data_IF_808661389438
#
_entry.id   IF_808661389438
#
_cell.length_a   1.000
_cell.length_b   1.000
_cell.length_c   1.000
_cell.angle_alpha   90.00
_cell.angle_beta   90.00
_cell.angle_gamma   90.00
#
_symmetry.space_group_name_H-M   'P 1'
#
loop_
_entity.id
_entity.type
_entity.pdbx_description
1 polymer ?
#
# COMPACT_ATOMS: atom_id res chain seq x y z
N UNK A 1 -30.09 29.60 -5.02
CA UNK A 1 -28.36 28.54 -5.27
C UNK A 1 -28.69 27.76 -4.20
N UNK A 2 -28.99 27.78 -3.22
CA UNK A 2 -28.99 26.68 -1.99
C UNK A 2 -29.21 25.20 -2.42
N UNK A 3 -30.59 25.13 -3.37
CA UNK A 3 -31.01 23.83 -3.63
C UNK A 3 -30.08 22.83 -4.84
N UNK A 4 -29.00 23.39 -5.69
CA UNK A 4 -28.34 22.85 -6.48
C UNK A 4 -27.26 22.22 -6.20
N UNK A 5 -26.92 22.34 -4.66
CA UNK A 5 -25.50 21.57 -4.57
C UNK A 5 -26.19 20.37 -3.37
N UNK A 6 -27.28 20.21 -3.02
CA UNK A 6 -27.43 18.88 -2.31
C UNK A 6 -27.86 18.16 -3.83
N UNK A 7 -27.41 16.82 -3.93
CA UNK A 7 -27.51 15.90 -4.78
C UNK A 7 -26.86 16.30 -6.29
N UNK A 8 -25.29 17.16 -6.33
CA UNK A 8 -24.39 17.06 -7.17
C UNK A 8 -23.34 15.74 -7.17
N UNK A 9 -23.33 14.71 -8.23
CA UNK A 9 -22.44 13.74 -8.38
C UNK A 9 -21.29 13.87 -8.57
N UNK A 10 -20.27 13.32 -7.95
CA UNK A 10 -18.62 13.42 -8.31
C UNK A 10 -18.47 13.86 -9.57
N UNK A 11 -17.90 14.54 -10.61
CA UNK A 11 -17.67 14.54 -11.76
C UNK A 11 -16.12 14.46 -11.97
N UNK A 12 -16.25 13.39 -13.17
CA UNK A 12 -14.70 13.78 -13.15
C UNK A 12 -14.38 14.36 -14.76
N UNK A 13 -13.35 14.91 -15.32
CA UNK A 13 -12.42 16.06 -15.87
C UNK A 13 -11.55 14.47 -16.84
N UNK A 14 -11.83 14.12 -17.60
CA UNK A 14 -10.99 13.07 -18.40
C UNK A 14 -9.79 13.55 -18.43
N UNK A 15 -9.83 14.94 -19.04
CA UNK A 15 -8.73 15.93 -19.87
C UNK A 15 -7.48 16.45 -18.86
N UNK A 16 -7.49 16.08 -17.42
CA UNK A 16 -7.08 16.57 -16.22
C UNK A 16 -6.55 15.66 -15.55
N UNK A 17 -7.35 14.06 -15.50
CA UNK A 17 -7.54 13.68 -14.47
C UNK A 17 -7.62 13.40 -12.99
N UNK A 18 -8.52 14.77 -12.83
CA UNK A 18 -9.17 15.29 -11.92
C UNK A 18 -10.90 15.08 -11.50
N UNK A 19 -11.46 14.46 -10.47
CA UNK A 19 -12.38 14.30 -9.63
C UNK A 19 -12.70 15.42 -9.20
N UNK A 20 -13.87 15.76 -8.91
CA UNK A 20 -14.32 16.89 -8.07
C UNK A 20 -16.03 16.32 -7.61
N UNK A 21 -15.75 16.68 -6.42
CA UNK A 21 -16.95 15.95 -5.09
C UNK A 21 -17.31 16.78 -4.37
N UNK A 22 -18.34 17.72 -4.58
CA UNK A 22 -18.88 18.47 -3.95
C UNK A 22 -19.81 17.98 -2.61
N UNK A 23 -19.47 18.87 -1.67
CA UNK A 23 -20.10 18.48 -0.57
C UNK A 23 -20.47 19.93 0.54
N UNK A 24 -21.85 19.82 0.82
CA UNK A 24 -22.51 21.34 1.62
C UNK A 24 -22.56 20.04 3.11
N UNK A 25 -22.13 21.28 4.08
CA UNK A 25 -21.99 20.77 5.33
C UNK A 25 -23.25 22.10 6.18
N UNK A 26 -24.17 21.89 6.85
CA UNK A 26 -24.71 22.69 7.14
C UNK A 26 -24.66 22.98 8.14
N UNK A 27 -25.14 24.14 8.79
CA UNK A 27 -25.81 24.72 10.53
C UNK A 27 -23.98 24.62 11.21
N UNK A 28 -23.19 25.99 10.95
CA UNK A 28 -22.35 25.75 11.24
C UNK A 28 -22.11 26.79 12.86
N UNK A 29 -21.24 27.11 13.19
CA UNK A 29 -21.37 28.02 14.79
C UNK A 29 -21.03 29.28 14.06
N UNK A 30 -22.57 29.88 14.31
CA UNK A 30 -22.15 31.88 14.19
C UNK A 30 -21.54 32.77 14.74
N UNK A 31 -20.43 32.43 15.17
CA UNK A 31 -20.07 32.82 16.33
C UNK A 31 -19.11 34.21 16.01
N UNK A 32 -19.13 34.90 14.67
CA UNK A 32 -19.03 35.97 13.55
C UNK A 32 -19.46 36.09 12.99
N UNK A 33 -20.50 35.35 12.36
CA UNK A 33 -21.41 35.69 11.36
C UNK A 33 -22.48 36.42 11.52
N UNK A 34 -23.73 37.12 10.45
CA UNK A 34 -24.91 37.35 10.73
C UNK A 34 -25.32 36.62 11.56
N UNK A 35 -27.25 37.00 11.97
CA UNK A 35 -28.16 36.02 12.97
C UNK A 35 -28.66 34.69 12.08
N UNK A 36 -28.12 34.73 10.42
CA UNK A 36 -28.34 33.11 10.00
C UNK A 36 -27.56 32.44 9.83
N UNK A 37 -28.81 31.60 10.00
CA UNK A 37 -27.74 30.02 9.75
C UNK A 37 -26.72 29.50 8.42
N UNK A 38 -25.70 29.45 8.90
CA UNK A 38 -24.26 29.38 8.03
C UNK A 38 -23.98 28.11 7.23
N UNK A 39 -23.38 27.59 6.01
CA UNK A 39 -23.82 26.48 5.75
C UNK A 39 -22.10 26.65 5.01
N UNK A 40 -21.63 25.65 5.29
CA UNK A 40 -20.08 26.06 4.39
C UNK A 40 -20.18 24.91 2.61
N UNK A 41 -19.84 25.68 1.75
CA UNK A 41 -19.55 24.34 1.01
C UNK A 41 -18.09 24.31 0.37
N UNK A 42 -18.04 23.08 -0.15
CA UNK A 42 -16.64 22.34 -0.13
C UNK A 42 -16.71 22.27 -1.39
N UNK A 43 -15.67 21.96 -2.19
CA UNK A 43 -14.96 21.07 -3.36
C UNK A 43 -13.89 20.41 -3.35
N UNK A 44 -14.28 19.16 -2.79
CA UNK A 44 -12.94 18.07 -2.88
C UNK A 44 -12.71 17.56 -3.68
N UNK A 45 -10.93 17.93 -4.16
CA UNK A 45 -10.36 17.60 -5.59
C UNK A 45 -9.83 16.69 -5.13
N UNK A 46 -10.00 15.55 -5.76
CA UNK A 46 -9.36 14.27 -5.72
C UNK A 46 -8.20 13.73 -7.13
N UNK A 47 -6.76 13.54 -7.14
CA UNK A 47 -5.99 13.66 -8.20
C UNK A 47 -5.11 12.42 -7.94
N UNK A 48 -4.85 11.29 -9.07
CA UNK A 48 -4.20 10.14 -8.78
C UNK A 48 -2.81 10.96 -8.09
N UNK A 49 -2.07 10.32 -7.49
CA UNK A 49 -0.55 10.65 -7.06
C UNK A 49 0.28 9.71 -7.74
N UNK A 50 1.18 10.54 -8.09
CA UNK A 50 2.56 10.22 -9.30
C UNK A 50 2.01 9.54 -10.41
N UNK A 51 0.92 9.40 -10.99
CA UNK A 51 0.44 8.87 -12.12
C UNK A 51 0.27 7.33 -11.35
N UNK A 52 0.26 6.92 -10.33
CA UNK A 52 0.46 4.97 -9.86
C UNK A 52 -0.74 4.62 -10.60
N UNK A 53 -0.89 3.53 -10.66
CA UNK A 53 -1.89 2.84 -11.39
C UNK A 53 -1.57 1.36 -10.57
N UNK A 54 -2.66 0.77 -10.34
CA UNK A 54 -2.70 -0.24 -9.59
C UNK A 54 -4.19 -1.31 -10.35
N UNK A 55 -3.23 -2.45 -10.30
CA UNK A 55 -4.98 -3.59 -10.41
C UNK A 55 -4.84 -4.46 -8.82
N UNK A 56 -6.52 -4.35 -9.05
CA UNK A 56 -6.80 -5.18 -8.03
C UNK A 56 -7.13 -7.00 -8.63
N UNK A 57 -6.67 -8.07 -8.20
CA UNK A 57 -7.22 -9.16 -8.36
C UNK A 57 -8.18 -10.01 -7.61
N UNK A 58 -8.78 -10.44 -7.93
CA UNK A 58 -9.57 -11.72 -6.72
C UNK A 58 -9.15 -13.17 -7.01
N UNK A 59 -8.20 -13.75 -6.06
CA UNK A 59 -7.46 -15.50 -6.40
C UNK A 59 -8.44 -16.05 -5.83
N UNK A 60 -8.53 -16.95 -6.49
CA UNK A 60 -9.59 -18.36 -5.73
C UNK A 60 -8.41 -19.21 -4.85
N UNK A 61 -9.53 -20.21 -4.87
CA UNK A 61 -8.50 -21.24 -4.94
C UNK A 61 -7.34 -22.46 -6.10
N UNK A 62 -6.15 -22.25 -5.11
CA UNK A 62 -5.13 -22.53 -6.32
C UNK A 62 -5.24 -23.83 -6.93
N UNK A 63 -4.82 -24.35 -8.16
CA UNK A 63 -4.60 -25.58 -8.61
C UNK A 63 -3.21 -26.06 -8.26
N UNK A 64 -2.80 -26.92 -7.80
CA UNK A 64 -1.09 -27.58 -7.19
C UNK A 64 -0.77 -28.33 -8.31
N UNK A 65 0.50 -27.94 -8.96
CA UNK A 65 1.08 -28.69 -9.69
C UNK A 65 2.39 -28.68 -9.11
N UNK A 66 3.33 -30.36 -9.83
CA UNK A 66 4.49 -30.39 -9.33
C UNK A 66 5.37 -30.38 -10.13
N UNK A 67 6.23 -29.78 -10.56
CA UNK A 67 7.12 -29.89 -12.22
C UNK A 67 7.95 -31.11 -12.04
N UNK A 68 7.96 -31.94 -12.74
CA UNK A 68 9.19 -32.87 -12.55
C UNK A 68 10.38 -32.85 -13.81
N UNK A 69 11.72 -32.71 -13.50
CA UNK A 69 12.29 -32.59 -14.74
C UNK A 69 13.52 -34.07 -14.43
N UNK A 70 13.15 -35.09 -15.41
CA UNK A 70 13.14 -36.08 -15.39
C UNK A 70 14.93 -36.14 -16.63
N UNK A 71 15.93 -36.48 -16.00
CA UNK A 71 17.04 -36.79 -16.92
C UNK A 71 18.06 -37.79 -16.65
N UNK A 72 18.15 -38.34 -18.04
CA UNK A 72 19.23 -39.09 -18.22
C UNK A 72 20.40 -39.26 -18.34
N UNK A 73 21.62 -39.84 -17.84
CA UNK A 73 23.28 -39.05 -17.96
C UNK A 73 23.92 -41.11 -18.31
N UNK A 74 24.63 -40.45 -19.28
CA UNK A 74 25.22 -41.83 -20.18
C UNK A 74 27.06 -41.12 -19.88
N UNK A 75 27.68 -42.62 -19.43
CA UNK A 75 29.08 -42.04 -19.16
C UNK A 75 30.05 -42.72 -21.07
N UNK A 76 30.18 -41.56 -21.24
CA UNK A 76 31.32 -41.28 -22.76
C UNK A 76 32.44 -41.44 -22.20
N UNK A 77 33.32 -41.70 -22.75
CA UNK A 77 34.92 -41.54 -22.40
C UNK A 77 35.11 -40.80 -21.02
N UNK A 78 34.99 -40.92 -20.30
CA UNK A 78 34.57 -41.13 -18.73
C UNK A 78 33.76 -39.54 -18.62
N UNK A 79 33.59 -38.89 -19.45
CA UNK A 79 32.44 -37.70 -18.75
C UNK A 79 31.14 -38.12 -19.04
N UNK A 80 30.66 -37.92 -18.08
CA UNK A 80 28.61 -37.94 -17.92
C UNK A 80 28.28 -36.67 -19.22
N UNK A 81 27.39 -37.46 -20.16
CA UNK A 81 26.70 -36.64 -21.00
C UNK A 81 25.24 -36.72 -20.90
N UNK A 82 24.28 -36.11 -21.07
CA UNK A 82 22.66 -36.26 -21.12
C UNK A 82 22.57 -37.09 -22.38
N UNK A 83 21.62 -37.84 -22.17
CA UNK A 83 21.31 -38.38 -23.46
C UNK A 83 19.50 -38.30 -23.30
N UNK A 84 19.13 -37.82 -22.49
CA UNK A 84 17.81 -37.38 -22.13
C UNK A 84 17.53 -36.53 -21.40
N UNK A 85 16.40 -36.01 -21.86
CA UNK A 85 15.94 -34.90 -20.69
C UNK A 85 13.81 -34.76 -21.28
N UNK A 86 13.31 -34.73 -19.73
CA UNK A 86 11.57 -34.02 -20.11
C UNK A 86 11.62 -33.60 -19.27
N UNK A 87 10.58 -32.07 -19.21
CA UNK A 87 10.27 -31.67 -17.97
C UNK A 87 9.04 -31.95 -18.07
N UNK A 88 8.05 -32.11 -17.03
CA UNK A 88 6.61 -32.57 -16.97
C UNK A 88 5.84 -31.56 -15.90
N UNK A 89 5.09 -31.14 -16.35
CA UNK A 89 4.00 -30.19 -15.04
C UNK A 89 3.35 -31.53 -14.73
N UNK A 90 2.72 -32.01 -13.61
CA UNK A 90 2.03 -33.30 -13.26
C UNK A 90 0.93 -32.30 -11.96
N UNK A 91 -0.54 -32.32 -11.87
CA UNK A 91 -1.82 -32.29 -11.26
C UNK A 91 -1.88 -32.79 -9.63
N UNK A 92 -1.27 -32.49 -8.56
CA UNK A 92 -1.58 -32.91 -7.93
C UNK A 92 -3.20 -33.11 -7.18
N UNK A 93 -4.18 -32.30 -7.68
CA UNK A 93 -5.60 -32.06 -7.07
C UNK A 93 -6.01 -33.19 -6.42
N UNK A 94 -5.76 -34.13 -7.27
CA UNK A 94 -6.80 -35.55 -6.69
C UNK A 94 -4.98 -36.85 -5.89
N UNK A 95 -4.72 -36.08 -5.31
CA UNK A 95 -3.93 -36.43 -4.50
C UNK A 95 -2.58 -37.70 -5.13
N UNK A 96 -2.88 -38.18 -5.71
CA UNK A 96 -2.24 -39.20 -7.14
C UNK A 96 -1.87 -38.60 -8.28
N UNK A 97 -0.19 -38.77 -9.04
CA UNK A 97 -0.20 -38.60 -10.25
C UNK A 97 0.47 -39.97 -10.99
N UNK A 98 0.64 -40.07 -12.27
CA UNK A 98 1.26 -41.31 -12.70
C UNK A 98 2.04 -40.49 -13.72
N UNK A 99 2.99 -40.74 -13.68
CA UNK A 99 4.33 -40.46 -15.45
C UNK A 99 4.92 -41.43 -15.75
N UNK A 100 4.71 -42.05 -17.08
CA UNK A 100 5.69 -42.94 -18.13
C UNK A 100 7.19 -42.00 -18.47
N UNK A 101 7.58 -42.75 -17.76
CA UNK A 101 9.12 -42.53 -17.67
C UNK A 101 10.03 -43.20 -18.86
N UNK A 102 10.23 -42.96 -20.36
CA UNK A 102 10.96 -43.50 -21.21
C UNK A 102 12.40 -43.70 -20.39
N UNK A 103 12.87 -45.08 -20.67
CA UNK A 103 13.88 -45.53 -20.14
C UNK A 103 15.21 -45.46 -21.25
N UNK A 104 16.29 -46.08 -20.86
CA UNK A 104 17.60 -46.11 -21.52
C UNK A 104 17.21 -47.45 -22.58
N UNK A 105 17.64 -47.38 -23.57
CA UNK A 105 17.77 -48.79 -24.28
C UNK A 105 19.05 -49.65 -23.71
N UNK A 106 19.07 -50.59 -23.00
CA UNK A 106 20.27 -51.80 -22.72
C UNK A 106 19.96 -53.11 -23.63
N UNK A 107 21.06 -53.43 -24.21
CA UNK A 107 21.46 -54.73 -24.15
C UNK A 107 21.31 -55.77 -23.46
N UNK A 108 20.32 -56.38 -23.12
CA UNK A 108 20.58 -57.52 -22.32
C UNK A 108 20.54 -58.76 -23.17
N UNK A 109 21.91 -59.23 -23.35
CA UNK A 109 22.55 -60.07 -24.08
C UNK A 109 22.52 -59.57 -25.52
N UNK A 110 21.80 -60.37 -27.02
CA UNK A 110 21.77 -59.74 -28.51
C UNK A 110 20.79 -59.05 -28.18
N UNK A 111 19.94 -58.57 -27.50
CA UNK A 111 18.80 -57.79 -27.47
C UNK A 111 18.71 -56.61 -26.85
N UNK A 112 18.03 -55.85 -27.83
CA UNK A 112 18.21 -54.40 -27.26
C UNK A 112 16.31 -54.24 -26.43
N UNK A 113 16.40 -54.29 -25.28
CA UNK A 113 15.71 -53.79 -24.70
C UNK A 113 15.34 -52.39 -23.89
N UNK A 114 13.78 -51.59 -24.50
CA UNK A 114 13.49 -50.32 -23.70
C UNK A 114 13.07 -50.58 -22.79
N UNK A 115 13.94 -50.14 -21.23
CA UNK A 115 13.20 -49.67 -20.24
C UNK A 115 12.60 -49.00 -19.89
N UNK A 116 11.00 -48.95 -19.07
CA UNK A 116 9.76 -48.37 -19.20
C UNK A 116 10.07 -48.69 -17.18
N UNK A 117 9.94 -46.85 -17.14
CA UNK A 117 9.32 -46.85 -15.66
C UNK A 117 8.27 -45.89 -15.35
N UNK A 118 7.53 -46.55 -14.83
CA UNK A 118 6.23 -45.81 -13.98
C UNK A 118 6.35 -45.04 -12.70
N UNK A 119 6.61 -44.28 -12.67
CA UNK A 119 6.58 -43.54 -11.27
C UNK A 119 5.24 -42.95 -11.32
N UNK A 120 4.80 -43.06 -10.11
CA UNK A 120 3.47 -42.50 -9.29
C UNK A 120 4.00 -41.85 -7.80
N UNK A 121 3.50 -40.72 -7.96
CA UNK A 121 3.25 -39.23 -7.57
C UNK A 121 2.07 -39.53 -6.13
N UNK A 122 2.59 -39.86 -5.16
CA UNK A 122 1.96 -39.40 -4.04
C UNK A 122 2.13 -38.07 -3.41
N UNK A 123 1.09 -36.95 -3.22
CA UNK A 123 1.49 -35.65 -2.67
C UNK A 123 0.36 -35.55 -1.70
N UNK A 124 0.99 -35.16 0.09
CA UNK A 124 0.10 -34.72 0.70
C UNK A 124 -0.36 -33.07 0.03
N UNK A 125 -1.39 -32.61 0.17
CA UNK A 125 -1.64 -30.67 -0.09
C UNK A 125 -0.61 -30.22 0.05
N UNK A 126 -0.13 -29.12 -0.28
CA UNK A 126 0.24 -28.34 0.05
C UNK A 126 0.12 -28.17 1.45
N UNK A 127 1.38 -27.29 2.04
CA UNK A 127 1.67 -27.39 3.75
C UNK A 127 1.30 -26.12 3.90
N UNK A 128 1.20 -24.93 2.59
CA UNK A 128 0.89 -23.67 2.71
C UNK A 128 0.36 -23.38 1.57
N UNK A 129 -0.50 -22.30 1.39
CA UNK A 129 -0.86 -21.57 -0.22
C UNK A 129 -1.08 -20.23 0.20
N UNK A 130 -1.43 -19.34 -0.53
CA UNK A 130 -1.68 -18.13 -0.89
C UNK A 130 -3.44 -18.55 -0.68
N UNK A 131 -3.71 -18.15 0.26
CA UNK A 131 -5.66 -18.00 0.41
C UNK A 131 -6.20 -17.06 -0.56
N UNK A 132 -7.13 -17.77 -0.63
CA UNK A 132 -8.14 -16.83 -1.28
C UNK A 132 -8.52 -15.74 -1.04
N UNK A 133 -8.42 -14.59 -1.88
CA UNK A 133 -8.58 -13.04 -1.42
C UNK A 133 -8.11 -11.83 -2.61
N UNK A 134 -7.99 -10.82 -2.32
CA UNK A 134 -7.84 -10.05 -2.84
C UNK A 134 -6.51 -9.37 -2.89
N UNK A 135 -5.88 -9.56 -3.95
CA UNK A 135 -4.42 -8.52 -4.16
C UNK A 135 -3.85 -8.41 -4.88
N UNK A 136 -3.26 -7.07 -4.89
CA UNK A 136 -3.42 -5.66 -6.08
C UNK A 136 -1.58 -5.93 -6.41
N UNK A 137 -1.14 -5.14 -7.80
CA UNK A 137 -0.04 -5.24 -8.06
C UNK A 137 0.04 -3.69 -8.88
N UNK A 138 1.33 -3.27 -9.00
CA UNK A 138 1.24 -2.26 -9.73
C UNK A 138 0.94 -2.50 -11.36
N UNK A 139 0.68 -1.72 -11.74
CA UNK A 139 0.68 -1.65 -13.83
C UNK A 139 1.64 -0.17 -14.03
N UNK A 140 2.34 -1.15 -14.57
CA UNK A 140 3.91 -0.05 -15.31
C UNK A 140 3.83 -0.55 -16.27
N UNK A 141 3.39 0.60 -17.50
CA UNK A 141 2.93 0.79 -18.89
C UNK A 141 4.64 0.42 -19.35
N UNK A 142 4.38 -0.06 -20.79
CA UNK A 142 6.02 -0.87 -21.59
C UNK A 142 6.92 -1.88 -20.59
N UNK A 143 6.54 -2.43 -19.57
CA UNK A 143 7.23 -3.78 -18.69
C UNK A 143 6.56 -4.43 -19.21
N UNK A 144 7.43 -5.95 -19.47
CA UNK A 144 6.79 -6.64 -19.32
C UNK A 144 6.99 -7.65 -18.39
N UNK A 145 4.92 -8.26 -18.40
CA UNK A 145 4.23 -8.40 -16.97
C UNK A 145 5.08 -9.44 -16.01
N UNK A 146 5.88 -10.67 -16.85
CA UNK A 146 6.64 -11.78 -16.50
C UNK A 146 8.14 -10.68 -15.86
N UNK A 147 8.36 -9.95 -15.92
CA UNK A 147 9.61 -9.57 -14.91
C UNK A 147 9.23 -8.67 -13.92
N UNK A 148 9.16 -10.02 -12.58
CA UNK A 148 8.97 -9.61 -11.41
C UNK A 148 7.71 -8.64 -11.40
N UNK A 149 6.35 -9.24 -10.96
CA UNK A 149 5.32 -8.96 -10.95
C UNK A 149 5.25 -8.74 -9.73
N UNK A 150 4.99 -7.82 -9.09
CA UNK A 150 4.88 -7.42 -7.25
C UNK A 150 3.52 -7.16 -6.76
N UNK A 151 2.98 -8.54 -6.84
CA UNK A 151 2.25 -8.96 -5.78
C UNK A 151 2.10 -8.83 -4.73
N UNK A 152 0.83 -7.60 -4.03
CA UNK A 152 1.06 -7.13 -2.74
C UNK A 152 0.10 -7.64 -2.00
N UNK A 153 0.53 -7.96 -0.67
CA UNK A 153 -0.77 -8.55 0.03
C UNK A 153 -0.72 -7.38 1.73
N UNK A 154 -1.34 -8.02 2.56
CA UNK A 154 -1.14 -7.32 4.12
C UNK A 154 -2.01 -5.74 4.18
N UNK A 155 -2.93 -5.69 2.99
CA UNK A 155 -3.70 -4.59 2.99
C UNK A 155 -5.14 -4.84 2.49
N UNK A 156 -6.41 -4.07 3.30
CA UNK A 156 -7.57 -4.75 3.26
C UNK A 156 -7.60 -3.33 1.96
N UNK A 157 -8.15 -4.22 1.06
CA UNK A 157 -8.93 -3.88 -0.21
C UNK A 157 -10.10 -3.98 -0.46
N UNK A 158 -10.96 -3.37 -1.36
CA UNK A 158 -11.98 -3.53 -1.65
C UNK A 158 -12.46 -4.09 -2.70
N UNK A 159 -13.23 -4.97 -2.54
CA UNK A 159 -14.13 -5.51 -3.50
C UNK A 159 -14.28 -4.76 -4.78
N UNK A 160 -14.97 -4.87 -5.90
CA UNK A 160 -15.68 -4.75 -7.15
C UNK A 160 -17.01 -4.20 -6.84
N UNK A 161 -17.10 -4.81 -5.75
CA UNK A 161 -19.00 -3.95 -5.20
C UNK A 161 -18.66 -3.20 -4.14
N UNK A 162 -17.43 -2.84 -3.38
CA UNK A 162 -17.29 -2.33 -1.98
C UNK A 162 -16.85 -0.99 -2.12
N UNK A 163 -17.22 -0.44 -1.20
CA UNK A 163 -16.41 1.29 -1.69
C UNK A 163 -16.24 1.97 -0.16
N UNK A 164 -15.53 1.39 0.41
CA UNK A 164 -14.53 1.62 1.58
C UNK A 164 -13.94 2.52 1.60
N UNK A 165 -13.97 3.78 1.86
CA UNK A 165 -12.89 4.88 2.43
C UNK A 165 -11.68 4.34 3.82
N UNK A 166 -12.18 3.38 4.36
CA UNK A 166 -10.99 2.77 5.57
C UNK A 166 -9.87 1.58 4.71
N UNK A 167 -10.27 1.35 3.34
CA UNK A 167 -9.64 0.42 2.80
C UNK A 167 -9.37 0.93 1.04
N UNK A 168 -8.06 0.39 0.26
CA UNK A 168 -7.46 0.56 -0.77
C UNK A 168 -8.65 0.15 -1.71
N UNK A 169 -8.66 0.99 -2.94
CA UNK A 169 -9.50 0.65 -4.03
C UNK A 169 -10.72 1.46 -4.02
N UNK A 170 -11.22 2.25 -3.71
CA UNK A 170 -12.51 3.51 -3.23
C UNK A 170 -12.49 4.54 -4.38
N UNK A 171 -10.87 4.88 -4.94
CA UNK A 171 -10.55 5.29 -6.18
C UNK A 171 -10.00 4.70 -7.42
N UNK A 172 -10.83 4.58 -8.61
CA UNK A 172 -10.92 3.81 -9.61
C UNK A 172 -10.54 4.06 -10.87
N UNK A 173 -9.73 3.43 -11.35
CA UNK A 173 -9.98 4.09 -13.18
C UNK A 173 -10.60 3.31 -14.18
N UNK A 174 -11.40 3.76 -14.53
CA UNK A 174 -12.94 2.96 -15.48
C UNK A 174 -12.94 4.06 -16.73
N UNK A 175 -12.90 3.33 -17.96
CA UNK A 175 -13.18 4.35 -19.23
C UNK A 175 -12.53 4.84 -19.48
N UNK A 176 -11.33 4.82 -19.56
CA UNK A 176 -10.19 5.58 -19.35
C UNK A 176 -10.71 7.02 -18.56
N UNK A 177 -11.46 7.04 -17.32
CA UNK A 177 -11.38 8.34 -16.26
C UNK A 177 -11.15 7.77 -14.88
N UNK A 178 -10.66 8.47 -13.94
CA UNK A 178 -10.72 8.45 -12.77
C UNK A 178 -12.17 8.70 -12.49
N UNK A 179 -12.52 7.94 -11.24
CA UNK A 179 -13.70 8.47 -9.99
C UNK A 179 -13.44 7.90 -8.95
N UNK A 180 -14.48 8.19 -8.10
CA UNK A 180 -14.84 7.62 -6.90
C UNK A 180 -16.06 6.88 -6.47
N UNK A 181 -16.08 5.56 -6.04
CA UNK A 181 -17.47 4.76 -6.17
C UNK A 181 -18.31 5.35 -4.89
N UNK A 182 -19.13 5.58 -5.42
CA UNK A 182 -20.15 6.22 -4.69
C UNK A 182 -19.41 7.46 -4.13
N UNK A 183 -19.16 8.05 -4.62
CA UNK A 183 -17.99 9.35 -4.10
C UNK A 183 -18.97 10.54 -3.40
N UNK A 184 -20.29 10.65 -4.10
CA UNK A 184 -21.12 12.00 -3.62
C UNK A 184 -21.32 11.28 -1.82
N UNK A 185 -21.77 10.37 -1.37
CA UNK A 185 -22.18 10.21 -0.45
C UNK A 185 -20.72 9.86 0.40
N UNK A 186 -19.51 8.80 -0.21
CA UNK A 186 -19.06 8.79 0.45
C UNK A 186 -17.75 9.61 0.88
N UNK A 187 -17.98 10.65 0.21
CA UNK A 187 -17.11 12.14 0.91
C UNK A 187 -17.92 12.48 1.69
N UNK A 188 -19.00 12.92 1.34
CA UNK A 188 -19.63 13.80 2.13
C UNK A 188 -19.64 13.21 3.79
N UNK A 189 -19.60 11.81 3.67
CA UNK A 189 -19.88 10.98 5.40
C UNK A 189 -18.61 11.23 5.95
N UNK A 190 -17.28 11.54 4.97
CA UNK A 190 -15.86 11.04 5.28
C UNK A 190 -15.54 12.46 5.88
N UNK A 191 -15.91 13.79 4.74
CA UNK A 191 -15.71 14.68 5.43
C UNK A 191 -16.16 15.48 6.93
N UNK A 192 -15.17 15.72 7.53
CA UNK A 192 -16.15 16.09 9.31
C UNK A 192 -15.21 18.19 9.06
N UNK A 193 -15.96 18.82 9.41
CA UNK A 193 -15.82 20.22 9.50
C UNK A 193 -16.10 20.68 10.96
N UNK A 194 -15.30 21.53 11.79
CA UNK A 194 -15.66 21.86 12.94
C UNK A 194 -15.29 23.28 12.79
N UNK A 195 -16.34 24.10 12.92
CA UNK A 195 -16.30 25.59 13.00
C UNK A 195 -15.78 25.99 14.21
N UNK A 196 -14.75 26.53 14.46
CA UNK A 196 -14.94 27.67 15.54
C UNK A 196 -15.12 29.10 15.50
N UNK A 197 -15.28 29.86 14.37
CA UNK A 197 -15.62 30.83 13.67
C UNK A 197 -16.23 30.46 12.17
N UNK A 198 -17.20 31.14 11.70
CA UNK A 198 -17.23 31.08 10.28
C UNK A 198 -16.35 31.74 9.11
N UNK A 199 -15.26 32.43 10.14
CA UNK A 199 -14.01 33.07 9.29
C UNK A 199 -12.75 31.79 9.45
N UNK A 200 -12.84 31.00 10.16
CA UNK A 200 -12.14 29.95 10.76
C UNK A 200 -12.90 28.20 11.25
N UNK A 201 -12.25 27.57 10.54
CA UNK A 201 -12.97 26.46 10.28
C UNK A 201 -11.97 25.32 10.57
N UNK A 202 -11.94 23.90 11.09
CA UNK A 202 -11.12 23.25 11.00
C UNK A 202 -11.67 21.75 9.92
N UNK A 203 -10.66 21.24 9.31
CA UNK A 203 -11.34 20.18 8.51
C UNK A 203 -10.79 18.82 9.13
N UNK A 204 -11.49 17.57 8.73
CA UNK A 204 -10.88 16.51 8.80
C UNK A 204 -11.59 15.53 8.36
N UNK A 205 -10.45 14.42 7.04
CA UNK A 205 -11.43 13.64 6.49
C UNK A 205 -10.71 12.39 6.92
N UNK A 206 -12.04 11.57 7.21
CA UNK A 206 -12.54 10.45 7.68
C UNK A 206 -11.86 9.38 6.49
N UNK A 207 -11.19 8.68 6.06
CA UNK A 207 -10.23 7.97 5.01
C UNK A 207 -9.18 7.49 5.35
N UNK A 208 -8.46 5.97 4.17
CA UNK A 208 -7.52 5.88 4.55
C UNK A 208 -6.88 5.94 3.15
N UNK A 209 -5.59 5.54 2.93
CA UNK A 209 -4.86 5.15 1.80
C UNK A 209 -4.83 6.64 0.70
N UNK A 210 -4.69 7.44 0.97
CA UNK A 210 -4.82 9.10 0.25
C UNK A 210 -3.60 9.72 1.28
N UNK A 211 -3.14 10.58 0.27
CA UNK A 211 -2.14 11.87 0.40
C UNK A 211 -2.82 13.26 0.44
N UNK A 212 -3.21 13.48 1.74
CA UNK A 212 -3.41 15.41 1.51
C UNK A 212 -2.59 16.00 1.12
N UNK A 213 -2.73 17.03 0.36
CA UNK A 213 -2.10 17.98 0.26
C UNK A 213 -2.67 19.60 0.42
N UNK A 214 -2.30 20.37 1.64
CA UNK A 214 -2.94 21.23 2.41
C UNK A 214 -2.51 22.61 1.67
N UNK A 215 -2.89 23.31 0.81
CA UNK A 215 -2.34 24.28 0.22
C UNK A 215 -2.15 25.37 0.82
N UNK A 216 -0.27 25.98 1.03
CA UNK A 216 0.21 26.77 2.01
C UNK A 216 0.95 25.78 2.87
N UNK A 217 0.90 24.81 3.07
CA UNK A 217 1.86 24.26 3.77
C UNK A 217 2.88 22.99 2.79
N UNK A 218 4.49 22.96 3.17
CA UNK A 218 5.14 21.96 2.23
C UNK A 218 5.33 20.65 2.62
N UNK A 219 4.76 20.38 3.15
CA UNK A 219 4.31 19.10 4.53
C UNK A 219 3.67 18.12 3.69
N UNK A 220 3.83 17.38 2.51
CA UNK A 220 2.88 16.35 2.44
C UNK A 220 2.44 15.48 3.32
N UNK A 221 1.28 15.26 3.82
CA UNK A 221 0.97 13.99 4.41
C UNK A 221 0.47 13.05 3.92
N UNK A 222 1.45 12.05 3.65
CA UNK A 222 1.15 10.99 3.13
C UNK A 222 0.53 9.47 4.28
N UNK A 223 -0.62 9.52 3.55
CA UNK A 223 -1.15 7.96 4.60
C UNK A 223 -1.60 6.80 3.71
N UNK A 224 -1.01 6.13 3.06
CA UNK A 224 -0.98 5.26 2.36
C UNK A 224 -0.06 4.16 2.85
N UNK A 225 -0.67 2.93 2.65
CA UNK A 225 0.22 1.62 2.85
C UNK A 225 0.23 0.63 2.01
N UNK A 226 1.12 -0.04 1.07
CA UNK A 226 1.11 -0.40 -0.08
C UNK A 226 1.50 -2.13 0.56
N UNK A 227 1.12 -2.36 1.88
CA UNK A 227 1.42 -3.48 2.46
C UNK A 227 2.74 -4.24 2.10
N UNK A 228 2.67 -5.33 1.79
CA UNK A 228 4.33 -5.91 1.87
C UNK A 228 3.80 -6.74 0.34
N UNK A 229 5.01 -7.24 -0.26
CA UNK A 229 4.92 -8.29 -1.41
C UNK A 229 5.00 -9.50 -0.92
N UNK A 230 4.49 -10.36 -1.86
CA UNK A 230 4.22 -11.57 -1.45
C UNK A 230 4.98 -12.17 -1.81
N UNK A 231 6.28 -11.79 -2.24
CA UNK A 231 7.85 -12.72 -2.62
C UNK A 231 8.91 -12.44 -0.95
N UNK A 232 8.11 -11.40 -0.25
CA UNK A 232 8.81 -11.34 1.05
C UNK A 232 8.00 -12.52 2.52
N UNK A 233 7.19 -13.64 1.74
CA UNK A 233 6.71 -14.60 2.59
C UNK A 233 7.88 -15.50 2.21
N UNK A 234 8.30 -16.01 2.90
CA UNK A 234 9.77 -16.90 3.27
C UNK A 234 9.40 -18.33 2.29
N UNK A 235 7.94 -19.02 1.98
CA UNK A 235 7.56 -20.03 1.73
C UNK A 235 7.23 -19.96 0.57
N UNK A 236 7.56 -18.71 -0.33
CA UNK A 236 6.94 -18.38 -1.77
C UNK A 236 8.41 -17.53 -2.69
N UNK A 237 8.90 -18.26 -3.24
CA UNK A 237 10.09 -18.00 -4.33
C UNK A 237 10.15 -17.62 -5.01
N UNK A 238 8.86 -17.32 -5.89
CA UNK A 238 8.49 -16.31 -7.22
C UNK A 238 7.34 -16.21 -7.49
N UNK A 239 6.74 -15.43 -7.82
CA UNK A 239 5.34 -14.97 -8.26
C UNK A 239 5.08 -14.62 -9.72
N UNK A 240 4.57 -15.55 -10.77
CA UNK A 240 4.34 -14.74 -12.15
C UNK A 240 2.96 -14.42 -12.65
N UNK A 241 2.52 -13.67 -12.43
CA UNK A 241 0.93 -12.61 -13.10
C UNK A 241 0.63 -13.16 -14.21
N UNK A 242 0.14 -13.72 -14.69
CA UNK A 242 -0.83 -13.61 -16.05
C UNK A 242 -1.67 -13.01 -16.50
N UNK A 243 -2.21 -13.64 -17.82
CA UNK A 243 -3.71 -12.27 -17.82
C UNK A 243 -4.41 -13.36 -17.19
N UNK A 244 -4.80 -14.03 -17.27
CA UNK A 244 -6.26 -15.10 -16.54
C UNK A 244 -5.36 -15.84 -14.89
N UNK A 245 -4.67 -15.59 -14.59
CA UNK A 245 -3.87 -16.60 -13.22
C UNK A 245 -2.60 -16.17 -12.51
N UNK A 246 -2.22 -16.94 -11.33
CA UNK A 246 -1.37 -15.88 -10.53
C UNK A 246 -0.24 -17.27 -10.53
N UNK A 247 0.64 -17.75 -10.82
CA UNK A 247 1.54 -18.94 -10.56
C UNK A 247 2.62 -18.28 -9.46
N UNK A 248 2.22 -19.38 -8.20
CA UNK A 248 3.33 -18.90 -7.07
C UNK A 248 4.50 -20.12 -6.72
N UNK A 249 5.77 -19.91 -7.18
CA UNK A 249 6.68 -21.11 -7.01
C UNK A 249 6.91 -20.90 -5.42
N UNK A 250 6.60 -22.38 -4.47
CA UNK A 250 6.67 -22.62 -3.84
C UNK A 250 8.46 -22.58 -3.43
N UNK A 251 9.05 -21.88 -2.33
CA UNK A 251 10.33 -22.14 -1.83
C UNK A 251 10.64 -23.40 -0.92
N UNK A 252 9.38 -24.00 -0.44
CA UNK A 252 9.30 -25.46 0.40
C UNK A 252 8.12 -25.85 0.10
N UNK A 253 8.32 -27.02 0.29
CA UNK A 253 7.10 -27.85 -0.12
C UNK A 253 7.19 -29.56 1.39
N UNK A 254 6.29 -30.21 1.34
CA UNK A 254 6.47 -31.49 2.10
C UNK A 254 6.67 -32.71 1.53
N UNK A 255 7.54 -33.13 1.86
CA UNK A 255 7.66 -34.76 1.18
C UNK A 255 6.49 -35.16 0.13
N UNK A 256 7.03 -35.85 -0.79
CA UNK A 256 6.54 -36.25 -1.27
C UNK A 256 6.52 -37.94 -1.54
N UNK A 257 5.54 -39.04 -1.80
CA UNK A 257 6.00 -40.68 -1.59
C UNK A 257 6.30 -40.79 -3.29
N UNK A 258 7.90 -40.86 -3.93
CA UNK A 258 7.68 -41.69 -5.10
C UNK A 258 7.86 -43.28 -5.42
N UNK A 259 7.31 -43.49 -5.99
CA UNK A 259 6.72 -45.13 -6.01
C UNK A 259 7.16 -45.59 -7.63
N UNK A 260 8.90 -46.27 -7.97
CA UNK A 260 9.09 -46.47 -9.10
C UNK A 260 8.75 -47.54 -9.08
N UNK A 261 7.49 -47.94 -10.43
CA UNK A 261 7.67 -49.64 -11.35
C UNK A 261 8.34 -49.80 -11.95
N UNK A 262 9.05 -51.03 -12.17
CA UNK A 262 10.23 -51.28 -13.50
C UNK A 262 9.40 -52.29 -13.61
N UNK A 263 9.30 -52.56 -15.26
CA UNK A 263 8.91 -54.25 -15.81
C UNK A 263 9.46 -55.61 -14.94
N UNK A 264 9.13 -56.49 -14.95
CA UNK A 264 9.77 -57.76 -13.91
C UNK A 264 10.82 -58.34 -14.26
N UNK A 265 10.93 -58.04 -15.70
CA UNK A 265 11.89 -58.73 -16.36
C UNK A 265 13.44 -58.01 -16.64
N UNK A 266 13.58 -57.25 -15.53
CA UNK A 266 14.89 -56.18 -15.26
C UNK A 266 14.97 -56.29 -13.97
N UNK A 267 16.37 -56.18 -13.20
CA UNK A 267 16.84 -56.24 -11.71
C UNK A 267 16.41 -54.85 -11.37
N UNK A 268 16.04 -55.07 -10.00
CA UNK A 268 15.96 -53.75 -8.92
C UNK A 268 16.69 -52.90 -9.66
N UNK A 269 16.01 -51.22 -9.31
CA UNK A 269 16.88 -50.22 -9.78
C UNK A 269 17.76 -49.79 -7.94
N UNK A 270 18.86 -49.83 -8.56
CA UNK A 270 19.92 -49.37 -7.77
C UNK A 270 19.76 -47.78 -7.31
N UNK A 271 19.29 -47.54 -6.03
CA UNK A 271 19.85 -45.96 -5.88
C UNK A 271 20.99 -45.60 -5.30
N UNK A 272 21.17 -44.49 -5.64
CA UNK A 272 23.00 -44.19 -5.20
C UNK A 272 22.61 -42.40 -4.51
N UNK A 273 23.31 -42.18 -3.81
CA UNK A 273 22.85 -40.76 -3.10
C UNK A 273 24.91 -40.10 -3.24
N UNK A 274 24.76 -38.72 -3.92
CA UNK A 274 26.35 -38.50 -3.55
C UNK A 274 26.56 -37.85 -1.95
N UNK A 275 28.01 -37.92 -1.37
CA UNK A 275 28.09 -37.65 -0.35
C UNK A 275 27.88 -35.75 0.23
N UNK A 276 27.25 -35.74 1.69
CA UNK A 276 27.01 -34.56 1.77
C UNK A 276 28.45 -34.16 2.93
N UNK A 277 28.46 -32.54 2.79
CA UNK A 277 29.61 -32.05 3.19
C UNK A 277 29.32 -30.64 3.56
N UNK A 278 29.62 -30.11 4.45
CA UNK A 278 30.17 -28.83 4.54
C UNK A 278 30.94 -28.08 5.25
N UNK A 279 31.87 -27.10 5.18
CA UNK A 279 33.21 -26.56 5.94
C UNK A 279 32.80 -25.46 7.14
N UNK A 280 31.57 -24.91 6.97
CA UNK A 280 31.04 -23.92 8.43
C UNK A 280 30.24 -23.58 8.28
N UNK A 281 29.07 -23.49 9.55
CA UNK A 281 27.93 -22.32 9.08
C UNK A 281 27.64 -21.47 10.64
N UNK A 282 26.88 -20.39 9.86
CA UNK A 282 26.66 -19.53 11.27
C UNK A 282 25.33 -19.24 11.30
N UNK A 283 25.11 -18.10 11.83
CA UNK A 283 23.35 -17.76 11.55
C UNK A 283 22.86 -16.96 12.78
N UNK A 284 21.40 -16.79 13.31
CA UNK A 284 21.18 -16.10 14.04
C UNK A 284 19.71 -16.46 14.08
N UNK A 285 18.94 -16.12 15.33
CA UNK A 285 17.55 -16.95 15.58
C UNK A 285 16.30 -15.38 15.48
N UNK A 286 15.70 -15.60 14.35
CA UNK A 286 15.26 -14.28 14.82
C UNK A 286 13.86 -14.44 14.53
N UNK A 287 13.13 -13.22 15.45
CA UNK A 287 11.31 -13.35 15.38
C UNK A 287 10.80 -11.80 14.51
N UNK A 288 10.63 -12.05 14.13
CA UNK A 288 10.26 -10.68 12.70
C UNK A 288 9.01 -10.18 13.23
N UNK A 289 8.46 -8.94 12.43
CA UNK A 289 7.35 -7.97 13.20
C UNK A 289 6.11 -9.02 12.74
N UNK A 290 6.16 -9.87 12.24
CA UNK A 290 4.70 -10.80 12.03
C UNK A 290 4.69 -11.67 12.84
N UNK A 291 5.56 -11.81 13.72
CA UNK A 291 6.15 -13.44 14.70
C UNK A 291 6.08 -14.67 14.24
N UNK A 292 6.79 -14.28 12.88
CA UNK A 292 7.57 -15.52 11.88
C UNK A 292 8.77 -16.01 12.53
N UNK A 293 8.77 -17.29 13.37
CA UNK A 293 10.27 -17.52 14.03
C UNK A 293 10.83 -18.61 13.36
N UNK A 294 12.32 -18.57 12.85
CA UNK A 294 12.84 -18.95 11.92
C UNK A 294 14.15 -18.81 12.35
N UNK A 295 15.27 -19.71 12.00
CA UNK A 295 16.92 -20.03 12.27
C UNK A 295 17.51 -19.43 10.79
N UNK A 296 17.64 -18.66 10.69
CA UNK A 296 18.66 -17.67 9.54
C UNK A 296 20.12 -18.31 9.51
N UNK A 297 19.94 -19.37 8.35
CA UNK A 297 21.37 -19.57 8.56
C UNK A 297 22.48 -19.27 7.19
N UNK A 298 23.44 -19.08 7.35
CA UNK A 298 24.16 -19.24 6.37
C UNK A 298 25.60 -19.91 6.43
N UNK A 299 25.57 -21.24 5.38
CA UNK A 299 26.83 -22.37 5.38
C UNK A 299 27.49 -22.38 4.38
N UNK A 300 28.79 -22.35 4.72
CA UNK A 300 29.93 -22.76 3.85
C UNK A 300 30.37 -23.89 3.20
N UNK A 301 30.83 -23.19 2.14
CA UNK A 301 30.93 -24.72 1.18
C UNK A 301 30.43 -26.00 1.19
N UNK A 302 28.86 -26.22 1.37
CA UNK A 302 28.04 -26.94 1.86
C UNK A 302 27.19 -27.92 0.28
N UNK A 303 27.44 -29.05 0.38
CA UNK A 303 26.26 -30.23 -0.50
C UNK A 303 25.63 -31.14 0.27
N UNK A 304 24.86 -31.47 -0.41
CA UNK A 304 23.83 -32.88 0.23
C UNK A 304 22.67 -32.33 0.92
N UNK A 305 22.80 -33.28 1.77
CA UNK A 305 21.32 -33.00 2.88
C UNK A 305 22.39 -32.73 4.78
N UNK A 306 22.00 -32.12 5.43
CA UNK A 306 22.81 -31.46 6.55
C UNK A 306 21.54 -31.80 7.27
N UNK A 307 21.99 -32.18 8.49
CA UNK A 307 21.30 -32.61 10.01
C UNK A 307 21.43 -31.59 10.74
N UNK A 308 20.70 -30.89 11.24
CA UNK A 308 20.33 -29.80 12.19
C UNK A 308 20.36 -30.39 13.65
N UNK A 309 20.32 -29.98 14.88
CA UNK A 309 19.62 -29.80 16.16
C UNK A 309 19.43 -28.96 16.72
N UNK A 310 18.84 -28.63 17.56
CA UNK A 310 18.77 -27.00 18.33
C UNK A 310 18.65 -27.69 19.67
N UNK A 311 19.67 -27.28 20.79
CA UNK A 311 19.95 -27.14 22.09
C UNK A 311 19.36 -26.01 22.65
N UNK A 312 18.97 -26.15 24.45
CA UNK A 312 18.76 -24.75 25.14
C UNK A 312 19.75 -24.48 25.94
N UNK A 313 20.79 -25.50 25.98
CA UNK A 313 22.11 -25.49 26.74
C UNK A 313 22.97 -26.84 26.04
N UNK A 314 24.47 -26.10 26.17
CA UNK A 314 25.38 -27.45 26.35
C UNK A 314 25.55 -28.51 27.08
N UNK A 315 24.36 -28.86 27.59
CA UNK A 315 23.93 -30.31 28.06
C UNK A 315 23.60 -31.23 27.09
N UNK A 316 23.68 -30.62 26.02
CA UNK A 316 22.19 -31.86 25.32
C UNK A 316 21.61 -32.57 25.66
N UNK A 317 20.44 -32.06 26.41
CA UNK A 317 19.75 -32.91 27.05
C UNK A 317 18.36 -32.88 26.34
N UNK A 318 18.44 -34.04 25.35
CA UNK A 318 17.60 -34.99 24.11
C UNK A 318 16.35 -34.52 24.23
N UNK A 319 15.54 -34.29 25.92
CA UNK A 319 14.09 -33.96 25.96
C UNK A 319 13.94 -32.47 25.51
N UNK A 320 15.12 -31.64 24.89
CA UNK A 320 15.32 -30.20 24.91
C UNK A 320 15.46 -30.13 22.79
N UNK A 321 15.91 -31.70 22.16
CA UNK A 321 16.24 -31.09 21.36
C UNK A 321 14.71 -30.91 19.84
N UNK A 322 15.27 -30.22 19.83
CA UNK A 322 14.41 -29.73 18.12
C UNK A 322 15.56 -30.50 17.26
N UNK A 323 15.36 -31.43 15.88
CA UNK A 323 15.43 -31.68 15.02
C UNK A 323 15.47 -30.98 13.60
N UNK A 324 15.92 -30.17 12.37
CA UNK A 324 15.90 -30.30 11.15
C UNK A 324 16.95 -30.01 10.43
N UNK A 325 16.22 -30.31 8.83
CA UNK A 325 17.15 -30.54 8.06
C UNK A 325 17.41 -29.47 6.66
N UNK A 326 18.60 -29.56 6.67
CA UNK A 326 18.83 -28.86 5.10
C UNK A 326 19.21 -28.94 4.23
N UNK A 327 18.49 -29.04 3.14
CA UNK A 327 18.85 -29.92 1.68
C UNK A 327 19.20 -29.09 0.74
N UNK A 328 20.33 -28.92 0.40
CA UNK A 328 21.25 -28.02 -0.30
C UNK A 328 21.29 -28.84 -1.71
N UNK A 329 20.71 -28.02 -2.93
CA UNK A 329 20.56 -28.72 -4.56
C UNK A 329 21.43 -27.72 -5.02
N UNK A 330 22.48 -28.64 -5.62
CA UNK A 330 23.30 -28.21 -6.72
C UNK A 330 22.41 -27.26 -8.29
N UNK A 331 21.14 -27.70 -8.18
CA UNK A 331 20.47 -26.94 -9.39
C UNK A 331 20.48 -25.41 -8.79
N UNK A 332 21.22 -24.86 -7.65
CA UNK A 332 21.20 -23.45 -8.19
C UNK A 332 22.66 -23.09 -8.51
N UNK A 333 23.54 -24.01 -9.24
CA UNK A 333 25.18 -23.46 -9.51
C UNK A 333 25.16 -23.42 -11.07
N UNK A 334 23.94 -24.31 -11.87
CA UNK A 334 23.59 -24.05 -13.17
C UNK A 334 22.98 -23.17 -14.05
N UNK A 335 24.03 -21.94 -13.26
CA UNK A 335 23.68 -20.49 -14.47
C UNK A 335 25.63 -20.10 -15.15
N UNK A 336 25.57 -20.95 -16.20
CA UNK A 336 26.96 -20.12 -16.83
C UNK A 336 28.42 -20.83 -16.28
N UNK A 337 28.79 -21.70 -16.49
CA UNK A 337 30.28 -21.85 -17.13
C UNK A 337 31.19 -21.64 -16.03
N UNK A 338 32.03 -22.67 -15.51
CA UNK A 338 33.30 -22.62 -15.28
C UNK A 338 33.85 -21.47 -14.25
N UNK A 339 33.31 -21.23 -13.13
CA UNK A 339 33.41 -21.28 -11.51
C UNK A 339 32.23 -21.09 -10.78
N UNK A 340 32.52 -20.85 -9.36
CA UNK A 340 31.40 -20.35 -8.22
C UNK A 340 30.77 -21.73 -8.32
N UNK A 341 31.60 -22.55 -7.21
CA UNK A 341 30.87 -23.32 -6.09
C UNK A 341 30.48 -21.96 -5.20
N UNK A 342 28.90 -21.86 -5.11
CA UNK A 342 28.84 -21.34 -3.99
C UNK A 342 29.50 -21.39 -2.95
N UNK A 343 30.17 -20.64 -2.42
CA UNK A 343 30.78 -20.16 -1.20
C UNK A 343 29.87 -20.39 0.29
N UNK A 344 28.95 -19.86 -0.33
CA UNK A 344 27.60 -19.72 0.87
C UNK A 344 26.23 -19.77 0.18
N UNK A 345 25.81 -20.37 1.10
CA UNK A 345 24.34 -21.22 0.93
C UNK A 345 23.11 -20.45 2.21
N UNK A 346 22.65 -19.48 1.47
CA UNK A 346 21.54 -19.39 2.88
C UNK A 346 19.96 -19.68 2.59
N UNK A 347 19.47 -19.93 3.89
CA UNK A 347 18.36 -20.37 4.01
C UNK A 347 17.88 -20.18 5.56
N UNK A 348 16.41 -19.61 5.56
CA UNK A 348 15.58 -20.06 6.42
C UNK A 348 15.22 -20.91 7.08
N UNK A 349 15.07 -21.58 8.39
CA UNK A 349 14.45 -23.17 8.93
C UNK A 349 13.66 -22.64 9.90
N UNK A 350 12.05 -22.42 9.87
CA UNK A 350 10.91 -22.19 10.85
C UNK A 350 11.80 -23.24 12.23
N UNK A 351 11.07 -22.38 13.24
CA UNK A 351 11.60 -22.83 14.61
C UNK A 351 10.61 -22.83 15.12
N UNK A 352 10.29 -23.74 16.63
CA UNK A 352 9.05 -23.95 17.10
C UNK A 352 9.31 -22.73 18.37
N UNK A 353 7.99 -22.20 18.71
CA UNK A 353 7.62 -21.26 19.55
C UNK A 353 8.35 -21.38 21.09
N UNK A 354 9.19 -22.47 21.31
CA UNK A 354 9.69 -22.80 22.24
C UNK A 354 10.98 -22.34 22.50
N UNK A 355 11.39 -22.09 21.24
CA UNK A 355 13.14 -21.51 21.20
C UNK A 355 12.62 -20.38 21.51
N UNK A 356 13.29 -19.39 22.19
CA UNK A 356 12.92 -17.54 22.43
C UNK A 356 13.75 -17.22 23.30
N UNK A 357 15.15 -17.62 23.32
CA UNK A 357 15.94 -17.45 23.91
C UNK A 357 17.68 -17.84 22.82
N UNK A 358 18.84 -16.80 23.09
CA UNK A 358 20.32 -17.53 22.51
C UNK A 358 20.23 -19.19 22.87
N UNK A 359 20.71 -20.08 21.37
CA UNK A 359 20.11 -21.37 21.74
C UNK A 359 21.53 -21.89 21.18
N UNK A 360 22.12 -23.28 21.49
CA UNK A 360 23.36 -23.85 20.97
C UNK A 360 22.58 -24.82 19.71
N UNK A 361 23.61 -24.49 18.68
CA UNK A 361 22.58 -25.07 17.21
C UNK A 361 24.23 -26.17 16.89
N UNK A 362 23.87 -27.28 16.64
CA UNK A 362 24.65 -28.15 15.69
C UNK A 362 24.03 -28.79 14.57
N UNK A 363 25.35 -29.13 13.57
CA UNK A 363 24.65 -29.37 12.02
C UNK A 363 25.97 -30.26 11.55
N UNK A 364 25.46 -31.37 11.37
CA UNK A 364 26.50 -32.14 10.91
C UNK A 364 25.91 -32.98 9.23
N UNK A 365 26.74 -33.63 8.12
CA UNK A 365 26.63 -33.66 7.09
C UNK A 365 25.80 -35.14 7.24
N UNK A 366 24.63 -35.81 6.69
CA UNK A 366 24.14 -37.01 6.27
C UNK A 366 25.20 -38.28 5.94
N UNK A 367 25.30 -39.09 6.79
CA UNK A 367 26.04 -40.16 6.35
C UNK A 367 27.54 -40.37 7.50
N UNK A 368 27.62 -38.42 7.93
CA UNK A 368 29.03 -38.70 8.97
C UNK A 368 28.97 -37.77 9.91
N UNK A 369 28.31 -38.23 10.98
CA UNK A 369 27.97 -37.73 12.17
C UNK A 369 29.23 -37.00 13.17
N UNK A 370 30.71 -37.53 12.34
CA UNK A 370 31.56 -37.39 13.36
C UNK A 370 32.06 -35.42 12.93
N UNK A 371 31.65 -35.34 11.49
CA UNK A 371 31.83 -33.87 11.26
C UNK A 371 30.70 -32.63 12.03
N UNK A 372 30.20 -33.32 12.76
CA UNK A 372 29.03 -32.39 13.82
C UNK A 372 30.09 -31.09 14.02
N UNK A 373 29.13 -29.67 13.60
CA UNK A 373 29.83 -28.49 13.90
C UNK A 373 29.32 -27.66 15.35
N UNK A 374 28.98 -26.80 15.97
CA UNK A 374 28.42 -26.48 16.78
C UNK A 374 28.81 -24.90 17.29
N UNK A 375 27.59 -24.54 17.03
CA UNK A 375 27.36 -22.73 17.27
C UNK A 375 26.52 -22.52 17.89
N UNK A 376 26.90 -21.05 19.38
CA UNK A 376 25.82 -20.49 20.54
C UNK A 376 25.25 -19.56 19.34
N UNK A 377 23.65 -19.74 18.72
CA UNK A 377 23.00 -18.70 18.04
C UNK A 377 22.00 -17.66 19.11
N UNK A 378 22.79 -16.44 18.49
CA UNK A 378 21.42 -15.28 19.46
C UNK A 378 20.29 -15.01 18.77
N UNK A 379 19.19 -14.92 20.21
CA UNK A 379 18.16 -14.39 19.48
C UNK A 379 17.68 -13.47 19.24
N UNK A 380 17.13 -12.56 18.46
CA UNK A 380 17.02 -11.11 17.84
C UNK A 380 15.27 -10.88 17.79
N UNK A 381 14.66 -10.67 18.74
CA UNK A 381 13.11 -10.45 18.43
C UNK A 381 13.30 -8.66 17.77
N UNK A 382 12.25 -8.64 17.37
CA UNK A 382 11.87 -7.48 16.23
C UNK A 382 10.24 -7.12 16.92
N UNK A 383 9.83 -5.98 17.30
CA UNK A 383 8.72 -6.21 17.85
C UNK A 383 7.55 -5.25 16.96
N UNK A 384 6.27 -6.51 17.45
CA UNK A 384 5.57 -5.94 16.21
C UNK A 384 5.11 -4.50 15.68
N UNK A 385 4.92 -4.11 14.34
CA UNK A 385 4.20 -2.90 13.78
C UNK A 385 3.71 -2.59 14.36
N UNK A 386 3.72 -1.24 15.30
CA UNK A 386 2.58 -0.88 15.77
C UNK A 386 1.76 0.49 14.36
N UNK A 387 0.51 0.07 14.28
CA UNK A 387 -0.42 0.61 13.45
C UNK A 387 -0.51 2.32 14.41
N UNK A 388 -0.25 3.43 14.12
CA UNK A 388 -0.70 4.78 14.60
C UNK A 388 -1.57 5.65 13.78
N UNK A 389 -2.63 5.55 13.98
CA UNK A 389 -3.46 6.64 12.42
C UNK A 389 -3.81 7.85 13.71
N UNK A 390 -3.46 8.80 13.70
CA UNK A 390 -3.98 9.98 14.02
C UNK A 390 -4.27 10.85 13.17
N UNK A 391 -5.24 11.50 12.84
CA UNK A 391 -5.37 12.49 11.47
C UNK A 391 -5.20 14.04 12.17
N UNK A 392 -4.42 14.79 11.59
CA UNK A 392 -4.58 15.79 12.28
C UNK A 392 -5.44 16.63 11.63
N UNK A 393 -6.58 17.55 12.65
CA UNK A 393 -7.41 18.74 12.15
C UNK A 393 -6.29 19.80 11.79
N UNK A 394 -7.07 20.02 10.34
CA UNK A 394 -6.15 20.90 9.15
C UNK A 394 -7.27 22.69 9.34
N UNK A 395 -6.24 23.62 9.39
CA UNK A 395 -7.25 24.80 9.31
C UNK A 395 -7.54 24.92 7.79
N UNK A 396 -9.05 25.65 7.39
CA UNK A 396 -9.74 25.87 6.52
C UNK A 396 -9.77 27.10 6.17
N UNK A 397 -9.63 27.96 4.99
CA UNK A 397 -9.57 29.59 4.55
C UNK A 397 -10.78 29.54 3.58
N UNK A 398 -12.22 29.69 4.55
CA UNK A 398 -13.27 29.84 3.68
C UNK A 398 -13.19 31.12 3.40
N UNK A 399 -13.63 31.24 2.04
CA UNK A 399 -14.06 32.31 0.80
C UNK A 399 -15.42 32.78 0.91
N UNK A 400 -15.95 33.42 1.65
CA UNK A 400 -16.87 34.24 2.15
C UNK A 400 -17.94 34.42 0.98
N UNK A 401 -18.69 33.86 0.82
CA UNK A 401 -19.90 34.48 -0.32
C UNK A 401 -21.18 34.77 0.47
N UNK A 402 -20.98 36.02 0.05
CA UNK A 402 -22.31 36.49 0.92
C UNK A 402 -22.42 37.29 1.81
N UNK A 403 -21.29 37.82 2.49
CA UNK A 403 -21.38 38.78 3.33
C UNK A 403 -20.81 40.17 2.71
N UNK A 404 -22.43 41.07 2.41
CA UNK A 404 -21.89 42.53 2.45
C UNK A 404 -21.11 42.51 3.90
N UNK A 405 -19.86 42.84 3.83
CA UNK A 405 -19.10 43.43 4.63
C UNK A 405 -19.63 44.60 4.76
N UNK A 406 -20.67 44.79 5.79
CA UNK A 406 -21.48 46.40 6.71
C UNK A 406 -20.41 46.87 7.18
N UNK A 407 -19.12 47.20 6.56
CA UNK A 407 -18.01 47.62 6.80
C UNK A 407 -18.81 49.14 7.08
N UNK A 408 -18.17 50.51 8.00
CA UNK A 408 -18.12 51.38 8.74
C UNK A 408 -18.29 52.46 7.40
N UNK A 409 -17.63 52.11 5.73
CA UNK A 409 -17.56 52.76 4.91
C UNK A 409 -18.61 52.95 4.57
N UNK A 410 -19.52 51.75 3.93
CA UNK A 410 -20.87 51.37 3.41
C UNK A 410 -22.25 52.42 4.30
N UNK A 411 -21.99 51.83 5.25
CA UNK A 411 -22.76 52.73 6.28
C UNK A 411 -22.94 54.38 6.28
N UNK A 412 -21.71 54.34 5.81
CA UNK A 412 -21.25 56.22 5.77
C UNK A 412 -21.77 56.69 4.62
N UNK A 413 -21.48 55.31 3.12
CA UNK A 413 -21.71 55.55 1.73
C UNK A 413 -23.11 55.72 1.67
N UNK A 414 -23.65 54.93 2.36
CA UNK A 414 -25.33 54.84 2.60
C UNK A 414 -26.06 55.92 3.19
N UNK A 415 -25.43 56.59 4.31
CA UNK A 415 -25.59 57.98 4.54
C UNK A 415 -25.43 59.05 3.82
N UNK A 416 -24.13 58.98 2.97
CA UNK A 416 -23.74 59.91 2.47
C UNK A 416 -24.83 60.11 0.45
N UNK A 417 -24.81 58.90 0.74
CA UNK A 417 -26.15 58.68 -0.71
C UNK A 417 -27.77 59.20 -0.20
N UNK A 418 -27.83 59.00 1.05
CA UNK A 418 -29.23 60.06 1.67
C UNK A 418 -29.27 61.55 1.63
N UNK A 419 -27.79 62.10 1.78
CA UNK A 419 -27.59 63.16 1.99
C UNK A 419 -27.63 64.49 0.48
N UNK A 420 -28.04 63.45 -0.80
CA UNK A 420 -28.25 64.46 -1.95
C UNK A 420 -29.45 65.36 -1.65
N UNK A 421 -29.18 66.32 -1.39
CA UNK A 421 -30.77 67.33 -1.91
C UNK A 421 -31.91 67.59 -2.69
N UNK A 422 -31.10 66.78 -3.82
CA UNK A 422 -31.94 66.95 -4.84
C UNK A 422 -32.83 65.41 -5.10
N UNK A 423 -32.63 64.85 -4.19
CA UNK A 423 -33.44 63.69 -4.17
C UNK A 423 -35.55 64.16 -3.59
N UNK A 424 -34.80 65.22 -2.26
CA UNK A 424 -36.11 65.37 -2.15
C UNK A 424 -36.89 66.68 -3.16
N UNK A 425 -36.33 67.31 -3.77
CA UNK A 425 -37.01 68.20 -4.75
C UNK A 425 -37.72 67.63 -5.78
N UNK A 426 -37.76 66.28 -6.20
CA UNK A 426 -37.49 65.35 -7.45
C UNK A 426 -38.85 64.20 -6.98
N UNK A 427 -39.52 64.27 -5.94
CA UNK A 427 -40.34 63.00 -5.57
C UNK A 427 -41.26 63.82 -5.25
N UNK A 428 -42.35 64.08 -6.14
CA UNK A 428 -43.92 64.02 -6.02
C UNK A 428 -44.83 63.07 -6.66
N UNK A 429 -44.52 61.90 -5.45
CA UNK A 429 -45.54 60.95 -5.58
C UNK A 429 -44.87 59.14 -4.74
N UNK A 430 -45.32 59.91 -3.40
CA UNK A 430 -45.37 58.82 -2.48
C UNK A 430 -45.27 58.88 -1.15
N UNK A 431 -46.70 58.82 -0.63
CA UNK A 431 -46.63 59.49 0.72
C UNK A 431 -45.96 58.19 2.04
N UNK A 432 -44.75 58.38 1.73
CA UNK A 432 -44.17 58.13 3.01
C UNK A 432 -42.39 58.55 3.23
N UNK A 433 -42.59 59.38 3.90
CA UNK A 433 -40.70 60.17 4.45
C UNK A 433 -41.40 61.75 4.66
N UNK A 434 -42.15 62.28 5.23
CA UNK A 434 -41.80 63.94 5.69
C UNK A 434 -40.57 63.91 6.91
N UNK A 435 -40.35 62.78 7.70
CA UNK A 435 -39.70 63.16 8.65
C UNK A 435 -37.97 62.61 8.38
N UNK A 436 -37.46 62.59 7.36
CA UNK A 436 -36.45 62.10 6.58
C UNK A 436 -36.03 63.40 5.90
N UNK A 437 -36.90 64.09 5.51
CA UNK A 437 -36.67 65.56 4.74
C UNK A 437 -36.16 66.43 5.93
N UNK A 438 -37.05 66.77 7.17
CA UNK A 438 -36.97 67.33 7.91
C UNK A 438 -35.61 67.37 8.86
N UNK A 439 -35.00 65.65 8.89
CA UNK A 439 -33.81 65.94 9.49
C UNK A 439 -32.73 66.19 8.94
N UNK A 440 -32.94 65.87 7.55
CA UNK A 440 -31.44 66.50 6.59
C UNK A 440 -31.70 67.81 6.42
N UNK A 441 -32.82 68.52 6.48
CA UNK A 441 -32.75 69.93 6.49
C UNK A 441 -32.01 70.77 7.92
N UNK A 442 -32.63 70.09 8.91
CA UNK A 442 -31.74 70.54 9.82
C UNK A 442 -30.21 69.82 10.05
N UNK A 443 -29.85 68.76 9.91
CA UNK A 443 -28.61 68.68 9.62
C UNK A 443 -27.52 69.61 8.71
N UNK A 444 -28.69 69.76 7.12
CA UNK A 444 -28.05 70.72 6.43
C UNK A 444 -27.71 72.16 6.75
N UNK A 445 -28.54 72.83 8.03
CA UNK A 445 -28.31 73.92 8.55
C UNK A 445 -27.50 73.94 9.46
N UNK A 446 -27.64 72.61 10.39
CA UNK A 446 -26.48 72.64 11.43
C UNK A 446 -24.32 72.67 10.76
N UNK A 447 -24.87 71.91 9.70
CA UNK A 447 -23.08 72.02 9.27
C UNK A 447 -23.08 73.54 8.51
N UNK A 448 -24.20 74.29 7.70
CA UNK A 448 -24.17 76.01 7.92
C UNK A 448 -23.84 76.53 9.01
N UNK A 449 -24.34 76.59 9.91
CA UNK A 449 -23.97 76.60 10.66
C UNK A 449 -22.53 76.76 11.57
N UNK A 450 -22.02 75.60 11.47
CA UNK A 450 -20.93 75.13 11.66
C UNK A 450 -19.84 75.76 10.93
N UNK A 451 -20.00 75.77 9.38
CA UNK A 451 -19.32 76.67 8.58
C UNK A 451 -19.01 77.92 8.66
N UNK A 452 -20.19 78.40 8.89
CA UNK A 452 -20.09 80.01 9.29
C UNK A 452 -19.19 80.20 10.82
N UNK A 453 -19.56 79.22 11.04
CA UNK A 453 -19.04 79.17 13.02
C UNK A 453 -16.97 79.28 12.55
N UNK A 454 -16.63 78.20 11.87
CA UNK A 454 -15.18 78.24 11.46
C UNK A 454 -14.73 79.26 10.51
N UNK A 455 -15.34 79.76 9.52
CA UNK A 455 -15.42 80.44 8.80
C UNK A 455 -15.42 82.04 9.91
N UNK A 456 -16.05 82.42 10.33
CA UNK A 456 -15.67 83.30 11.65
C UNK A 456 -15.45 83.70 12.21
N UNK A 457 -14.84 82.38 12.85
CA UNK A 457 -13.90 82.33 14.49
C UNK A 457 -12.68 82.04 14.51
N UNK A 458 -12.59 81.03 13.05
CA UNK A 458 -11.14 80.32 12.70
C UNK A 458 -10.28 81.07 11.91
N UNK A 459 -11.38 81.48 10.11
CA UNK A 459 -10.62 81.64 8.84
C UNK A 459 -10.34 82.76 8.78
N UNK A 460 -11.76 83.98 9.19
CA UNK A 460 -11.59 85.42 9.67
C UNK A 460 -10.48 86.38 10.56
N UNK A 461 -9.52 85.40 11.60
CA UNK A 461 -9.06 85.66 12.64
C UNK A 461 -7.59 85.05 12.00
N UNK A 462 -7.44 84.06 11.36
CA UNK A 462 -6.18 83.83 10.93
C UNK A 462 -5.65 84.71 9.37
N UNK A 463 -6.42 84.48 8.96
CA UNK A 463 -6.54 86.04 7.56
C UNK A 463 -6.39 87.11 8.16
N UNK A 464 -6.71 87.89 9.24
CA UNK A 464 -6.48 88.82 9.78
C UNK A 464 -4.97 88.90 10.77
N UNK A 465 -4.56 87.99 11.20
CA UNK A 465 -3.23 87.47 11.78
C UNK A 465 -2.26 87.07 10.49
N UNK A 466 -2.33 86.95 9.45
CA UNK A 466 -1.77 86.71 8.06
C UNK A 466 -0.84 87.55 7.49
N UNK A 467 -2.30 89.13 7.48
CA UNK A 467 -2.10 90.39 7.23
C UNK A 467 -1.42 91.08 7.97
N UNK A 468 -1.39 91.01 9.19
CA UNK A 468 -0.67 91.51 9.94
C UNK A 468 0.99 91.29 10.47
N UNK A 469 0.76 90.12 10.10
CA UNK A 469 2.47 89.71 10.00
C UNK A 469 3.05 90.07 8.45
N UNK A 470 2.41 89.82 7.57
CA UNK A 470 2.69 90.56 6.56
C UNK A 470 3.57 91.92 6.46
N UNK A 471 3.03 92.58 7.49
CA UNK A 471 3.30 94.51 7.58
C UNK A 471 4.46 94.85 9.16
N UNK A 472 5.02 93.88 9.10
CA UNK A 472 6.26 93.86 10.56
C UNK A 472 7.07 92.55 10.88
#
# INVERSE_FOLDING_TARGET
MYRQKYYIDCSSRPSESVVLCPTVIPFLSNTACSKRKSALCCTNTITPYQNWRFQAIQLQQPDTYVVLKYTVYQRVQEKWKKSFHVTKPLNLNQGLASLDLHGIGIDVGNDYKLLYFLLILEVPRAHRRLEPGIYFYQVVEGRDLKTLAQLRDGVALNDKLQSSLDKLGWFRFENNSWHVVKGQFNIEQAQHVRGEDCKKHKMFFNAEQFVLHVDGDEKEFSKFNLGKLVTEYPYIRAVEIQSRGVNVEHAEGAAMTLTLKTDDKFPPPIFVHHISQFKSFHGLIQLDEESNRFLNLTIESARGTLRGRIFKDESRDQHNEFPFDVRISDSLSYKNSDKIEKEYYYTNVPISFSINSKSYICLYPEGDPNKEQCEWLDYMPTPLKKYSNNHPWHNGKPEIIGDEEQGFVEYLKKILSTIDPRTCLSQNQDNSHPISCLVNLFIGLALALLLLGICTRCIIPLAKWSIFCAKK
#
